data_IF_149561139966
#
_entry.id   IF_149561139966
#
_cell.length_a   1.000
_cell.length_b   1.000
_cell.length_c   1.000
_cell.angle_alpha   90.00
_cell.angle_beta   90.00
_cell.angle_gamma   90.00
#
_symmetry.space_group_name_H-M   'P 1'
#
loop_
_entity.id
_entity.type
_entity.pdbx_description
1 polymer ?
#
# COMPACT_ATOMS: atom_id res chain seq x y z
N UNK A 1 4.63 38.44 -67.59
CA UNK A 1 6.12 38.90 -66.98
C UNK A 1 5.79 39.07 -65.50
N UNK A 2 5.71 38.76 -64.46
CA UNK A 2 5.81 38.95 -63.43
C UNK A 2 6.01 37.55 -62.41
N UNK A 3 7.03 37.69 -61.09
CA UNK A 3 7.89 36.41 -60.42
C UNK A 3 6.98 36.23 -58.98
N UNK A 4 7.10 35.10 -58.67
CA UNK A 4 7.58 35.05 -57.66
C UNK A 4 6.47 35.48 -56.07
N UNK A 5 6.11 34.97 -55.55
CA UNK A 5 6.34 34.18 -54.06
C UNK A 5 6.10 33.36 -53.12
N UNK A 6 6.01 32.38 -52.97
CA UNK A 6 5.98 31.28 -52.37
C UNK A 6 5.60 31.68 -50.55
N UNK A 7 4.52 30.72 -50.16
CA UNK A 7 4.11 30.95 -48.91
C UNK A 7 3.05 29.21 -48.38
N UNK A 8 4.15 28.55 -48.46
CA UNK A 8 3.46 27.65 -47.63
C UNK A 8 3.15 28.09 -46.44
N UNK A 9 1.95 28.09 -45.86
CA UNK A 9 1.76 27.87 -44.35
C UNK A 9 0.96 26.69 -44.04
N UNK A 10 1.81 26.04 -44.11
CA UNK A 10 1.52 24.77 -43.14
C UNK A 10 1.70 24.93 -41.53
N UNK A 11 0.57 25.42 -41.48
CA UNK A 11 0.47 25.75 -39.33
C UNK A 11 0.21 25.00 -39.02
N UNK A 12 1.14 23.35 -38.42
CA UNK A 12 1.09 22.56 -37.97
C UNK A 12 1.04 23.13 -36.36
N UNK A 13 -0.33 22.89 -35.91
CA UNK A 13 -0.73 23.34 -34.47
C UNK A 13 -0.18 22.06 -33.37
N UNK A 14 1.20 22.23 -33.12
CA UNK A 14 1.20 21.13 -32.16
C UNK A 14 0.75 21.50 -30.86
N UNK A 15 -0.40 21.01 -30.93
CA UNK A 15 -0.86 20.89 -29.50
C UNK A 15 0.21 19.84 -28.46
N UNK A 16 1.45 20.36 -27.90
CA UNK A 16 1.82 20.49 -27.34
C UNK A 16 1.12 20.02 -26.07
N UNK A 17 0.04 18.95 -26.03
CA UNK A 17 -0.31 18.36 -24.58
C UNK A 17 0.79 18.20 -23.47
N UNK A 18 1.09 18.76 -22.59
CA UNK A 18 1.96 18.60 -21.88
C UNK A 18 1.43 17.30 -20.58
N UNK A 19 1.28 16.28 -21.45
CA UNK A 19 1.20 14.59 -20.84
C UNK A 19 2.20 15.33 -19.41
N UNK A 20 1.17 15.60 -18.84
CA UNK A 20 2.03 15.64 -16.88
C UNK A 20 1.72 14.17 -16.27
N UNK A 21 2.89 13.42 -16.89
CA UNK A 21 3.47 12.51 -16.00
C UNK A 21 2.63 12.56 -14.53
N UNK A 22 1.86 12.75 -14.18
CA UNK A 22 1.47 12.54 -12.44
C UNK A 22 2.34 11.51 -11.83
N UNK A 23 3.56 12.09 -11.32
CA UNK A 23 4.38 11.22 -10.40
C UNK A 23 3.07 11.03 -9.34
N UNK A 24 3.45 9.60 -8.96
CA UNK A 24 2.61 8.90 -7.74
C UNK A 24 2.80 9.91 -6.97
N UNK A 25 1.47 10.46 -6.18
CA UNK A 25 1.11 11.44 -5.06
C UNK A 25 1.87 11.01 -4.08
N UNK A 26 2.06 9.36 -3.79
CA UNK A 26 2.59 9.22 -2.71
C UNK A 26 3.34 8.03 -3.08
N UNK A 27 4.71 8.06 -2.21
CA UNK A 27 5.83 7.13 -2.00
C UNK A 27 6.19 6.36 -1.24
N UNK A 28 5.72 5.03 -1.66
CA UNK A 28 5.47 3.93 -0.35
C UNK A 28 6.68 2.80 -0.42
N UNK A 29 7.45 2.75 0.65
CA UNK A 29 8.21 1.70 1.00
C UNK A 29 7.80 0.88 1.99
N UNK A 30 8.37 -0.79 2.62
CA UNK A 30 8.36 -1.49 3.00
C UNK A 30 8.79 -2.50 3.72
N UNK A 31 9.38 -2.90 4.27
CA UNK A 31 9.78 -4.01 5.13
C UNK A 31 9.81 -5.43 4.26
N UNK A 32 10.92 -6.31 4.78
CA UNK A 32 10.48 -7.96 4.78
C UNK A 32 9.74 -8.25 6.19
N UNK A 33 8.39 -9.10 6.15
CA UNK A 33 7.65 -9.91 7.06
C UNK A 33 8.99 -10.19 7.93
N UNK A 34 8.46 -10.20 9.21
CA UNK A 34 9.29 -10.76 10.14
C UNK A 34 8.27 -11.57 11.14
N UNK A 35 8.65 -12.96 11.55
CA UNK A 35 8.33 -13.75 12.43
C UNK A 35 7.99 -13.63 13.49
N UNK A 36 7.31 -13.77 14.62
CA UNK A 36 7.22 -13.47 16.12
C UNK A 36 6.42 -14.26 16.63
N UNK A 37 7.20 -14.72 17.70
CA UNK A 37 6.69 -15.43 18.82
C UNK A 37 6.01 -14.41 19.62
N UNK A 38 5.01 -14.65 20.43
CA UNK A 38 4.44 -13.88 21.56
C UNK A 38 3.60 -14.30 21.96
N UNK A 39 3.42 -14.46 23.25
CA UNK A 39 2.68 -14.80 24.48
C UNK A 39 2.38 -13.66 25.30
N UNK A 40 0.74 -13.32 25.47
CA UNK A 40 0.37 -12.10 25.73
C UNK A 40 -0.89 -13.05 27.22
N UNK A 41 0.70 -12.50 28.24
CA UNK A 41 0.06 -12.82 29.75
C UNK A 41 -0.26 -14.08 30.17
N UNK A 42 -1.54 -14.94 29.65
CA UNK A 42 -2.22 -15.73 29.80
C UNK A 42 -3.10 -16.49 28.53
N UNK A 43 -2.28 -16.18 27.55
CA UNK A 43 -2.93 -16.48 26.37
C UNK A 43 -2.02 -17.55 26.09
N UNK A 44 -2.53 -18.76 25.23
CA UNK A 44 -1.31 -19.46 24.58
C UNK A 44 -0.65 -18.90 23.68
N UNK A 45 1.02 -19.48 23.70
CA UNK A 45 2.14 -18.56 22.82
C UNK A 45 1.61 -18.93 21.49
N UNK A 46 1.35 -17.66 20.69
CA UNK A 46 0.98 -17.44 19.23
C UNK A 46 2.28 -16.45 18.34
N UNK A 47 2.19 -17.26 17.00
CA UNK A 47 2.89 -16.51 16.38
C UNK A 47 2.35 -15.76 15.31
N UNK A 48 2.83 -14.45 14.89
CA UNK A 48 3.03 -13.31 14.74
C UNK A 48 3.69 -13.36 13.14
N UNK A 49 2.92 -12.60 11.89
CA UNK A 49 4.08 -11.72 11.42
C UNK A 49 3.57 -10.61 11.27
N UNK A 50 4.82 -9.85 11.37
CA UNK A 50 4.77 -8.30 11.80
C UNK A 50 5.25 -7.88 10.65
N UNK A 51 4.57 -7.03 9.85
CA UNK A 51 5.38 -6.13 8.55
C UNK A 51 5.42 -4.70 8.71
N UNK A 52 6.43 -4.25 8.38
CA UNK A 52 6.68 -2.49 8.47
C UNK A 52 6.34 -1.56 6.78
N UNK A 53 5.98 -0.97 7.15
CA UNK A 53 5.84 0.23 6.06
C UNK A 53 5.90 1.84 5.88
N UNK A 54 6.18 2.51 5.19
CA UNK A 54 6.15 3.94 5.04
C UNK A 54 5.67 4.26 3.99
N UNK A 55 4.51 5.59 4.15
CA UNK A 55 3.72 6.21 3.19
C UNK A 55 4.26 7.50 3.22
N UNK A 56 4.70 8.25 2.04
CA UNK A 56 4.96 9.85 1.49
C UNK A 56 4.41 10.12 1.49
N UNK A 57 3.90 11.82 1.58
CA UNK A 57 3.40 12.35 0.64
C UNK A 57 4.46 13.29 -0.48
N UNK A 58 4.10 12.96 -1.45
CA UNK A 58 5.80 13.67 -2.73
C UNK A 58 4.94 14.88 -3.27
N UNK A 59 3.71 15.16 -2.98
CA UNK A 59 2.96 16.25 -3.50
C UNK A 59 3.49 17.42 -2.95
N UNK A 60 3.34 19.03 -3.32
CA UNK A 60 3.50 20.07 -2.89
C UNK A 60 1.67 20.06 -1.83
N UNK A 61 1.17 19.46 -1.84
CA UNK A 61 -0.23 19.56 -1.85
C UNK A 61 -0.19 18.76 -0.39
N UNK A 62 -1.71 19.23 0.76
CA UNK A 62 -2.29 18.21 1.41
C UNK A 62 -3.25 16.85 0.58
N UNK A 63 -2.66 15.72 1.26
CA UNK A 63 -3.79 14.78 0.11
C UNK A 63 -4.12 14.06 1.57
N UNK A 64 -5.44 13.20 1.01
CA UNK A 64 -6.03 12.43 2.13
C UNK A 64 -5.87 10.68 1.65
N UNK A 65 -5.28 9.85 2.58
CA UNK A 65 -4.63 8.67 1.95
C UNK A 65 -5.69 7.60 2.90
N UNK A 66 -6.78 6.86 2.37
CA UNK A 66 -7.39 6.09 2.92
C UNK A 66 -6.62 4.47 3.10
N UNK A 67 -6.13 4.60 4.14
CA UNK A 67 -4.88 3.17 3.88
C UNK A 67 -5.78 2.35 4.66
N UNK A 68 -5.78 1.03 4.23
CA UNK A 68 -5.79 -0.23 4.96
C UNK A 68 -4.69 -1.26 4.41
N UNK A 69 -4.75 -2.21 5.54
CA UNK A 69 -4.10 -3.38 4.98
C UNK A 69 -4.08 -4.40 5.41
N UNK A 70 -4.37 -5.48 4.73
CA UNK A 70 -4.77 -6.60 4.69
C UNK A 70 -3.53 -7.92 4.29
N UNK A 71 -4.05 -9.27 4.94
CA UNK A 71 -2.86 -10.40 4.66
C UNK A 71 -3.91 -11.91 3.91
N UNK A 72 -3.32 -12.30 2.72
CA UNK A 72 -3.77 -13.44 2.29
C UNK A 72 -2.98 -14.29 1.28
N UNK A 73 -3.33 -16.02 2.29
CA UNK A 73 -2.31 -16.77 1.97
C UNK A 73 -3.01 -17.10 0.60
N UNK A 74 -1.65 -18.42 -0.17
CA UNK A 74 -1.95 -19.22 -1.21
C UNK A 74 -3.19 -20.50 -0.77
N UNK A 75 -3.54 -20.61 0.42
CA UNK A 75 -4.42 -21.21 1.28
C UNK A 75 -5.57 -20.63 1.07
N UNK A 76 -5.81 -19.15 0.20
CA UNK A 76 -7.04 -18.79 0.29
C UNK A 76 -7.66 -18.03 1.81
N UNK A 77 -6.71 -18.21 2.84
CA UNK A 77 -6.84 -17.89 4.14
C UNK A 77 -6.72 -16.23 4.08
N UNK A 78 -7.78 -15.46 4.69
CA UNK A 78 -7.65 -13.92 4.96
C UNK A 78 -7.49 -13.40 6.53
N UNK A 79 -6.39 -12.55 6.16
CA UNK A 79 -5.91 -11.79 7.55
C UNK A 79 -6.37 -10.39 7.84
N UNK A 80 -6.41 -10.17 8.86
CA UNK A 80 -7.01 -8.70 9.17
C UNK A 80 -5.60 -7.83 9.78
N UNK A 81 -5.31 -6.56 9.67
CA UNK A 81 -4.05 -6.07 10.64
C UNK A 81 -4.69 -6.55 12.19
N UNK A 82 -4.05 -6.71 12.94
CA UNK A 82 -4.42 -6.49 14.58
C UNK A 82 -2.79 -5.44 15.02
N UNK A 83 -3.84 -4.33 15.43
CA UNK A 83 -2.76 -3.30 16.50
C UNK A 83 -2.41 -4.05 17.93
N UNK A 84 -1.35 -4.43 18.39
CA UNK A 84 -0.60 -4.91 19.52
C UNK A 84 0.48 -4.06 20.13
N UNK A 85 -0.24 -3.10 20.98
CA UNK A 85 1.00 -2.44 21.75
C UNK A 85 1.85 -2.90 22.43
N UNK A 86 2.19 -4.15 22.90
CA UNK A 86 3.69 -4.71 23.10
C UNK A 86 4.54 -5.36 22.13
N UNK A 87 3.97 -5.54 20.79
CA UNK A 87 4.96 -5.77 19.76
C UNK A 87 5.53 -4.62 18.69
N UNK A 88 4.04 -3.78 18.75
CA UNK A 88 4.65 -2.63 18.28
C UNK A 88 5.96 -1.65 19.08
N UNK A 89 5.67 -1.97 20.28
CA UNK A 89 6.87 -0.78 20.91
C UNK A 89 8.23 -1.62 21.02
N UNK A 90 8.41 -2.82 20.95
CA UNK A 90 9.70 -3.97 19.93
C UNK A 90 10.21 -2.81 19.04
N UNK A 91 9.49 -2.76 18.06
CA UNK A 91 9.58 -2.28 16.88
C UNK A 91 9.78 -0.44 16.78
N UNK A 92 8.82 0.48 17.71
CA UNK A 92 9.53 1.51 18.02
C UNK A 92 10.57 1.88 18.71
N UNK A 93 11.67 2.45 18.25
CA UNK A 93 12.50 2.48 19.05
C UNK A 93 13.25 4.18 18.92
N UNK A 94 13.01 4.84 19.88
CA UNK A 94 13.56 6.23 19.97
C UNK A 94 12.54 7.31 19.42
N UNK A 95 12.67 7.73 18.40
CA UNK A 95 11.76 8.90 17.86
C UNK A 95 10.95 8.25 16.97
N UNK A 96 11.49 7.05 16.20
CA UNK A 96 10.71 6.27 15.20
C UNK A 96 9.45 5.45 15.64
N UNK A 97 8.41 6.34 15.82
CA UNK A 97 6.67 5.57 15.79
C UNK A 97 6.26 4.93 14.78
N UNK A 98 5.87 3.47 15.14
CA UNK A 98 5.16 2.81 14.23
C UNK A 98 3.53 2.82 14.91
N UNK A 99 2.82 3.32 13.78
CA UNK A 99 1.11 3.56 13.72
C UNK A 99 0.39 2.48 13.21
N UNK A 100 -0.73 2.07 13.60
CA UNK A 100 -1.83 1.24 12.43
C UNK A 100 -2.25 1.82 11.44
N UNK A 101 -2.28 1.10 10.40
CA UNK A 101 -3.27 1.54 9.37
C UNK A 101 -4.53 2.85 9.78
N UNK A 102 -5.06 2.03 10.81
CA UNK A 102 -6.21 3.31 10.89
C UNK A 102 -6.17 4.79 11.87
N UNK A 103 -4.73 4.49 12.56
CA UNK A 103 -4.31 5.69 12.49
C UNK A 103 -3.63 6.67 11.78
N UNK A 104 -2.77 5.79 10.78
CA UNK A 104 -2.39 6.42 9.11
C UNK A 104 -3.12 7.03 8.54
N UNK A 105 -4.34 6.79 8.53
CA UNK A 105 -6.01 7.08 7.25
C UNK A 105 -5.87 9.03 8.00
N UNK A 106 -6.10 9.30 6.57
CA UNK A 106 -6.17 10.77 7.03
C UNK A 106 -5.39 11.59 5.90
N UNK A 107 -4.94 12.51 6.85
CA UNK A 107 -4.39 13.98 5.71
C UNK A 107 -2.62 13.43 5.68
N UNK A 108 -2.00 14.15 4.83
CA UNK A 108 -0.83 14.06 4.76
C UNK A 108 -0.67 15.37 4.44
N UNK A 109 0.06 16.02 4.65
CA UNK A 109 0.70 17.45 4.84
C UNK A 109 1.67 17.34 3.65
N UNK A 110 2.59 18.57 2.82
CA UNK A 110 3.44 18.10 1.70
C UNK A 110 4.68 17.65 2.41
N UNK A 111 4.98 16.91 1.83
CA UNK A 111 6.53 15.80 2.33
C UNK A 111 6.56 15.45 3.87
N UNK A 112 5.33 15.07 4.37
CA UNK A 112 5.04 14.26 5.16
C UNK A 112 5.11 12.54 5.54
N UNK A 113 6.07 12.00 5.75
CA UNK A 113 6.41 10.39 6.31
C UNK A 113 5.51 10.13 7.23
N UNK A 114 4.68 8.98 6.99
CA UNK A 114 4.09 7.86 8.01
C UNK A 114 4.53 6.74 8.10
N UNK A 115 4.94 5.90 9.49
CA UNK A 115 5.33 4.83 9.56
C UNK A 115 4.15 3.53 9.63
N UNK A 116 3.84 2.74 9.53
CA UNK A 116 3.03 1.89 9.57
C UNK A 116 3.04 0.63 9.94
N UNK A 117 2.65 -0.03 10.73
CA UNK A 117 3.10 -0.95 11.01
C UNK A 117 1.72 -2.35 10.92
N UNK A 118 1.92 -3.60 10.51
CA UNK A 118 0.77 -4.29 10.54
C UNK A 118 0.65 -5.84 10.91
N UNK A 119 0.07 -5.82 11.89
CA UNK A 119 0.81 -6.96 12.69
C UNK A 119 -0.08 -8.34 12.31
N UNK A 120 -0.33 -9.51 11.61
CA UNK A 120 -1.12 -10.50 11.56
C UNK A 120 -0.84 -12.14 12.48
N UNK A 121 -1.99 -12.33 13.11
CA UNK A 121 -1.97 -13.29 14.08
C UNK A 121 -2.24 -15.07 13.49
N UNK A 122 -1.48 -16.15 14.29
CA UNK A 122 -1.61 -16.86 13.45
C UNK A 122 -1.97 -17.48 12.39
N UNK A 123 -1.27 -16.95 11.40
CA UNK A 123 -0.83 -17.56 9.78
C UNK A 123 -0.55 -18.98 9.88
N UNK A 124 -1.52 -19.40 8.97
CA UNK A 124 -1.81 -20.74 8.35
C UNK A 124 -0.19 -21.45 8.04
N UNK A 125 -0.05 -22.37 8.78
CA UNK A 125 1.57 -22.90 9.47
C UNK A 125 1.87 -23.35 7.27
N UNK A 126 0.83 -24.05 6.71
CA UNK A 126 1.44 -24.32 5.49
C UNK A 126 1.27 -23.47 4.52
N UNK A 127 0.99 -22.55 4.49
CA UNK A 127 0.93 -21.26 3.52
C UNK A 127 2.60 -21.40 3.32
N UNK A 128 2.49 -21.41 1.72
CA UNK A 128 3.98 -21.25 1.14
C UNK A 128 4.20 -19.84 0.64
N UNK A 129 2.77 -19.23 0.33
CA UNK A 129 3.17 -17.24 0.15
C UNK A 129 1.91 -16.72 0.73
N UNK A 130 2.36 -15.94 1.03
CA UNK A 130 1.72 -14.73 1.75
C UNK A 130 1.52 -13.69 0.70
N UNK A 131 0.48 -12.62 0.49
CA UNK A 131 0.16 -11.36 -0.21
C UNK A 131 -0.44 -10.80 0.90
N UNK A 132 0.38 -9.64 0.75
CA UNK A 132 0.34 -8.31 1.45
C UNK A 132 -0.62 -7.74 0.40
N UNK A 133 -1.81 -7.08 0.80
CA UNK A 133 -2.11 -5.99 0.10
C UNK A 133 -2.30 -4.05 1.09
N UNK A 134 -1.91 -3.28 0.41
CA UNK A 134 -1.79 -2.06 0.87
C UNK A 134 -3.30 -0.92 0.14
N UNK A 135 -4.22 -0.89 0.71
CA UNK A 135 -5.15 -0.05 -0.29
C UNK A 135 -4.55 1.90 0.18
N UNK A 136 -5.08 2.14 -1.12
CA UNK A 136 -5.28 4.22 -0.84
C UNK A 136 -3.98 4.48 -1.36
N UNK A 137 -3.13 3.72 -1.68
CA UNK A 137 -2.08 4.27 -2.33
C UNK A 137 -1.92 4.80 -3.41
N UNK A 138 -2.80 4.99 -4.59
CA UNK A 138 -3.71 5.44 -5.73
C UNK A 138 -4.22 6.56 -6.00
N UNK A 139 -4.68 7.43 -5.97
CA UNK A 139 -5.77 8.27 -5.99
C UNK A 139 -6.44 8.22 -7.26
N UNK A 140 -6.04 6.92 -8.29
CA UNK A 140 -7.00 6.73 -9.24
C UNK A 140 -8.41 6.58 -9.12
N UNK A 141 -9.08 7.20 -9.12
CA UNK A 141 -10.68 6.86 -9.37
C UNK A 141 -11.22 6.98 -7.75
N UNK A 142 -11.76 7.94 -7.69
CA UNK A 142 -13.62 8.56 -6.96
C UNK A 142 -14.68 9.12 -7.48
N UNK A 143 -14.21 9.14 -8.68
CA UNK A 143 -15.49 10.17 -9.60
C UNK A 143 -16.22 8.78 -10.56
N UNK A 144 -15.54 7.70 -10.78
CA UNK A 144 -16.94 6.73 -11.56
C UNK A 144 -17.39 5.03 -10.33
N UNK A 145 -17.97 5.51 -10.40
CA UNK A 145 -18.58 4.65 -8.98
C UNK A 145 -18.60 2.91 -9.27
N UNK A 146 -17.59 2.64 -9.83
CA UNK A 146 -17.61 1.14 -10.63
C UNK A 146 -16.20 0.56 -11.11
N UNK A 147 -14.58 1.05 -10.36
CA UNK A 147 -13.70 0.68 -10.61
C UNK A 147 -12.90 0.19 -9.50
N UNK A 148 -12.60 -1.09 -9.30
CA UNK A 148 -11.87 -2.19 -8.80
C UNK A 148 -11.01 -0.94 -8.26
N UNK A 149 -10.76 -1.15 -6.35
CA UNK A 149 -9.88 -0.62 -6.05
C UNK A 149 -8.76 -0.97 -5.88
N UNK A 150 -7.73 -0.59 -6.57
CA UNK A 150 -6.21 -0.88 -6.68
C UNK A 150 -5.69 -0.93 -5.41
N UNK A 151 -5.74 -2.43 -5.32
CA UNK A 151 -4.53 -2.32 -4.25
C UNK A 151 -3.06 -2.34 -4.23
N UNK A 152 -1.97 -2.37 -3.57
CA UNK A 152 -0.64 -2.79 -4.57
C UNK A 152 -0.66 -4.23 -3.39
N UNK A 153 -0.05 -5.37 -4.28
CA UNK A 153 -0.01 -6.55 -4.12
C UNK A 153 1.33 -6.33 -3.57
N UNK A 154 2.27 -6.86 -2.68
CA UNK A 154 3.39 -7.32 -2.54
C UNK A 154 3.16 -8.64 -1.69
N UNK A 155 4.29 -9.73 -2.68
CA UNK A 155 3.99 -10.94 -2.39
C UNK A 155 5.28 -11.54 -2.19
N UNK A 156 5.57 -12.26 -1.16
CA UNK A 156 6.51 -13.21 -0.13
C UNK A 156 6.34 -14.80 -0.47
N UNK A 157 7.42 -15.39 -0.74
CA UNK A 157 7.56 -16.66 -0.43
C UNK A 157 8.26 -16.74 0.62
N UNK A 158 7.47 -17.94 1.57
CA UNK A 158 8.33 -18.55 2.61
C UNK A 158 9.61 -19.54 2.26
N UNK A 159 10.47 -19.20 2.90
CA UNK A 159 11.94 -19.80 2.78
C UNK A 159 12.43 -20.13 4.04
N UNK A 160 12.39 -20.86 4.44
CA UNK A 160 12.86 -21.64 5.69
C UNK A 160 11.73 -20.72 6.53
N UNK A 161 12.57 -20.52 7.74
CA UNK A 161 11.63 -19.57 8.55
C UNK A 161 11.35 -17.93 8.38
N UNK A 162 11.73 -17.50 7.18
CA UNK A 162 11.97 -16.00 6.61
C UNK A 162 11.35 -16.02 5.39
N UNK A 163 10.75 -15.11 5.08
CA UNK A 163 9.73 -14.56 4.01
C UNK A 163 10.73 -14.06 2.92
N UNK A 164 10.99 -14.26 1.31
CA UNK A 164 11.44 -13.72 0.98
C UNK A 164 10.56 -13.47 -0.23
N UNK A 165 10.91 -11.87 -1.43
CA UNK A 165 10.22 -10.83 -1.97
C UNK A 165 10.13 -11.63 -3.25
N UNK A 166 8.78 -12.30 -3.72
CA UNK A 166 8.49 -12.76 -5.24
C UNK A 166 8.08 -12.16 -6.11
N UNK A 167 6.83 -11.00 -5.36
CA UNK A 167 6.76 -9.96 -6.70
C UNK A 167 5.57 -9.12 -6.02
N UNK A 168 5.87 -7.91 -6.18
CA UNK A 168 4.99 -6.45 -6.13
C UNK A 168 4.66 -6.14 -7.23
N UNK A 169 3.22 -5.59 -6.66
CA UNK A 169 2.77 -4.08 -8.43
C UNK A 169 1.02 -3.58 -7.53
N UNK A 170 0.86 -3.35 -8.21
CA UNK A 170 -0.59 -2.90 -8.55
C UNK A 170 -1.40 -3.84 -8.99
N UNK A 171 -2.38 -4.38 -7.66
CA UNK A 171 -3.08 -5.35 -8.39
C UNK A 171 -4.70 -4.86 -8.24
N UNK A 172 -5.60 -5.40 -9.34
CA UNK A 172 -7.08 -5.00 -9.92
C UNK A 172 -7.69 -6.14 -9.03
N UNK A 173 -6.97 -6.78 -8.04
CA UNK A 173 -7.99 -7.54 -7.27
C UNK A 173 -9.19 -6.97 -6.47
N UNK A 174 -10.17 -6.67 -6.31
CA UNK A 174 -11.56 -6.23 -5.83
C UNK A 174 -12.01 -7.50 -5.07
N UNK A 175 -10.83 -8.73 -4.22
CA UNK A 175 -11.80 -9.10 -3.18
C UNK A 175 -12.15 -8.53 -2.15
N UNK A 176 -11.18 -7.87 -1.65
CA UNK A 176 -11.49 -6.98 -0.30
C UNK A 176 -12.79 -6.02 -0.34
N UNK A 177 -13.63 -5.83 -1.27
CA UNK A 177 -15.29 -4.77 -1.40
C UNK A 177 -15.68 -5.57 -0.66
N UNK A 178 -15.93 -7.25 -0.31
CA UNK A 178 -17.13 -7.81 0.77
C UNK A 178 -16.67 -7.01 2.31
N UNK A 179 -15.15 -6.21 2.23
CA UNK A 179 -14.86 -6.31 3.78
C UNK A 179 -15.70 -4.81 3.99
N UNK A 180 -15.63 -4.22 3.21
CA UNK A 180 -15.80 -2.28 3.30
C UNK A 180 -17.39 -2.37 3.06
N UNK A 181 -18.38 -2.89 2.68
CA UNK A 181 -19.75 -3.24 2.96
C UNK A 181 -20.29 -3.84 4.09
N UNK A 182 -19.58 -4.00 5.37
CA UNK A 182 -20.05 -4.51 6.55
C UNK A 182 -20.30 -3.74 6.95
N UNK A 183 -19.83 -2.59 7.12
CA UNK A 183 -19.55 -1.61 7.96
C UNK A 183 -20.58 -0.23 7.67
N UNK A 184 -21.76 -0.69 6.50
CA UNK A 184 -22.75 0.21 6.28
C UNK A 184 -23.78 -0.12 7.12
#
# INVERSE_FOLDING_TARGET
MNKVNSLFLFSIFVLSFSITSEASQVDFSWSTPESLTYKKDSEDEKKYIVWMYSVKNTTDNKIVVPIETFLKTDTQKNYEDKYIPDIVSKFSKGNEKYISASEMKGEFGPGVTKKGIAIFEDIDPYAQKINIYVTGLTHFFFWRWRLVDYSYKITYKKSGDSWTLDEHGISKDSSHRNYADKFK
#
